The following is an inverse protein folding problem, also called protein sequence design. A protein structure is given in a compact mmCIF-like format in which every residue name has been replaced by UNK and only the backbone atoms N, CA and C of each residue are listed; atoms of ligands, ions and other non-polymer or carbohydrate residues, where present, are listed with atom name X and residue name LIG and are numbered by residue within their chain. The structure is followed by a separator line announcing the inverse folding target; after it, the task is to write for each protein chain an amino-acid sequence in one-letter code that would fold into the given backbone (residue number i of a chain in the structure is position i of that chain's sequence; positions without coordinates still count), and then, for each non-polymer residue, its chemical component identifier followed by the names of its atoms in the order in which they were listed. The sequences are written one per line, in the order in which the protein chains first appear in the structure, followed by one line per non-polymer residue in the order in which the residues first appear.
data_IF_849992854506
#
_entry.id   IF_849992854506
#
_cell.length_a   1.000
_cell.length_b   1.000
_cell.length_c   1.000
_cell.angle_alpha   90.00
_cell.angle_beta   90.00
_cell.angle_gamma   90.00
#
_symmetry.space_group_name_H-M   'P 1'
#
loop_
_entity.id
_entity.type
_entity.pdbx_description
1 polymer ?
#
# COMPACT_ATOMS: atom_id res chain seq x y z
N UNK A 1 -7.52 36.43 -32.63
CA UNK A 1 -6.78 35.77 -31.39
C UNK A 1 -7.89 35.34 -30.21
N UNK A 2 -9.03 35.80 -30.02
CA UNK A 2 -9.68 35.02 -29.54
C UNK A 2 -10.49 33.44 -29.02
N UNK A 3 -11.15 33.51 -30.84
CA UNK A 3 -11.38 32.28 -30.98
C UNK A 3 -10.53 31.20 -31.23
N UNK A 4 -8.68 31.32 -31.57
CA UNK A 4 -8.12 30.42 -31.77
C UNK A 4 -7.83 29.76 -30.48
N UNK A 5 -7.95 30.74 -29.77
CA UNK A 5 -7.22 30.46 -28.04
C UNK A 5 -8.28 29.39 -27.74
N UNK A 6 -9.90 29.66 -27.90
CA UNK A 6 -10.67 28.93 -27.30
C UNK A 6 -10.73 27.28 -28.45
N UNK A 7 -10.27 27.13 -29.37
CA UNK A 7 -9.77 25.59 -30.34
C UNK A 7 -8.95 25.18 -29.61
N UNK A 8 -8.39 25.72 -29.20
CA UNK A 8 -6.60 25.07 -28.92
C UNK A 8 -7.16 24.34 -27.23
N UNK A 9 -7.69 24.89 -26.93
CA UNK A 9 -8.63 24.78 -25.03
C UNK A 9 -9.54 23.54 -25.46
N UNK A 10 -10.71 23.59 -26.06
CA UNK A 10 -10.90 22.66 -26.65
C UNK A 10 -10.78 21.10 -27.05
N UNK A 11 -9.44 20.92 -27.98
CA UNK A 11 -8.88 20.25 -28.16
C UNK A 11 -8.20 19.40 -27.19
N UNK A 12 -7.40 20.32 -26.05
CA UNK A 12 -6.75 19.65 -25.10
C UNK A 12 -7.67 18.88 -24.02
N UNK A 13 -8.93 19.58 -23.59
CA UNK A 13 -10.05 18.60 -22.79
C UNK A 13 -10.26 17.46 -24.07
N UNK A 14 -10.36 17.19 -25.26
CA UNK A 14 -10.52 15.77 -25.60
C UNK A 14 -9.78 14.51 -25.77
N UNK A 15 -8.66 15.18 -25.86
CA UNK A 15 -7.35 14.05 -25.59
C UNK A 15 -7.16 13.85 -24.05
N UNK A 16 -7.26 14.86 -23.13
CA UNK A 16 -7.66 14.13 -21.90
C UNK A 16 -8.43 12.97 -21.42
N UNK A 17 -9.76 13.39 -22.38
CA UNK A 17 -11.25 12.34 -22.07
C UNK A 17 -10.68 11.32 -22.66
N UNK A 18 -10.04 11.00 -23.79
CA UNK A 18 -10.31 9.94 -24.64
C UNK A 18 -8.93 9.08 -23.90
N UNK A 19 -7.67 9.49 -23.75
CA UNK A 19 -6.77 8.68 -22.50
C UNK A 19 -7.26 8.10 -21.16
N UNK A 20 -8.16 8.67 -20.81
CA UNK A 20 -9.09 8.07 -19.48
C UNK A 20 -9.70 7.30 -19.49
N UNK A 21 -10.45 6.97 -20.35
CA UNK A 21 -11.38 6.17 -21.20
C UNK A 21 -10.74 4.86 -21.57
N UNK A 22 -9.46 5.20 -22.59
CA UNK A 22 -8.20 3.71 -22.75
C UNK A 22 -7.93 3.28 -22.02
N UNK A 23 -7.29 3.96 -20.78
CA UNK A 23 -6.69 3.19 -19.62
C UNK A 23 -7.70 2.34 -18.48
N UNK A 24 -8.77 3.05 -18.22
CA UNK A 24 -10.44 2.55 -17.63
C UNK A 24 -10.79 0.98 -19.01
N UNK A 25 -10.49 0.59 -19.53
CA UNK A 25 -10.94 -0.04 -20.53
C UNK A 25 -9.77 -1.21 -20.76
N UNK A 26 -8.26 -1.08 -20.92
CA UNK A 26 -7.34 -1.66 -20.03
C UNK A 26 -7.25 -2.19 -18.74
N UNK A 27 -7.89 -1.72 -17.66
CA UNK A 27 -7.89 -2.40 -16.74
C UNK A 27 -9.43 -2.88 -16.66
N UNK A 28 -10.05 -2.59 -17.06
CA UNK A 28 -11.53 -3.48 -17.58
C UNK A 28 -11.27 -4.72 -18.18
N UNK A 29 -10.24 -5.05 -19.29
CA UNK A 29 -9.71 -6.23 -19.85
C UNK A 29 -8.44 -6.99 -18.82
N UNK A 30 -8.23 -6.63 -17.91
CA UNK A 30 -7.40 -7.36 -16.78
C UNK A 30 -8.70 -8.07 -15.68
N UNK A 31 -9.12 -6.80 -15.22
CA UNK A 31 -10.70 -7.82 -14.75
C UNK A 31 -11.27 -8.84 -15.15
N UNK A 32 -11.78 -8.76 -16.36
CA UNK A 32 -12.21 -9.70 -17.22
C UNK A 32 -11.68 -11.08 -17.45
N UNK A 33 -10.33 -10.96 -17.73
CA UNK A 33 -9.26 -11.44 -17.93
C UNK A 33 -8.80 -12.72 -17.22
N UNK A 34 -9.00 -12.43 -16.02
CA UNK A 34 -8.88 -13.06 -14.52
C UNK A 34 -9.99 -13.40 -13.80
N UNK A 35 -11.24 -12.73 -14.21
CA UNK A 35 -12.26 -13.13 -12.92
C UNK A 35 -12.29 -12.76 -12.50
N UNK A 36 -11.43 -11.27 -11.84
CA UNK A 36 -10.97 -10.27 -10.43
C UNK A 36 -11.28 -8.75 -10.27
N UNK A 37 -12.29 -8.54 -8.90
CA UNK A 37 -11.84 -7.59 -9.04
C UNK A 37 -10.67 -6.71 -9.15
N UNK A 38 -10.52 -5.62 -9.74
CA UNK A 38 -9.37 -4.36 -9.64
C UNK A 38 -9.51 -3.16 -8.86
N UNK A 39 -9.08 -2.47 -7.91
CA UNK A 39 -9.02 -1.24 -7.75
C UNK A 39 -7.72 -0.76 -7.43
N UNK A 40 -7.66 0.10 -8.06
CA UNK A 40 -6.64 1.18 -8.38
C UNK A 40 -6.67 2.64 -7.87
N UNK A 41 -5.75 3.30 -7.11
CA UNK A 41 -5.29 4.94 -7.09
C UNK A 41 -3.73 4.95 -7.59
N UNK A 42 -3.74 6.18 -7.98
CA UNK A 42 -1.99 6.17 -8.50
C UNK A 42 -2.35 7.96 -8.65
N UNK A 43 -1.21 8.39 -8.11
CA UNK A 43 -0.66 9.52 -7.78
C UNK A 43 1.08 10.01 -7.86
N UNK A 44 0.76 10.77 -9.22
CA UNK A 44 2.72 11.39 -9.60
C UNK A 44 2.34 12.61 -8.95
N UNK A 45 3.24 12.65 -8.07
CA UNK A 45 3.58 13.39 -6.87
C UNK A 45 4.16 14.80 -7.58
N UNK A 46 4.76 14.48 -8.74
CA UNK A 46 5.92 15.12 -9.02
C UNK A 46 4.70 16.34 -10.20
N UNK A 47 3.54 16.07 -10.91
CA UNK A 47 2.62 16.73 -11.85
C UNK A 47 1.26 16.54 -11.38
N UNK A 48 0.49 15.93 -10.20
CA UNK A 48 -0.34 15.96 -9.79
C UNK A 48 -1.39 15.06 -10.55
N UNK A 49 -0.99 14.15 -11.36
CA UNK A 49 -1.84 13.54 -12.49
C UNK A 49 -1.80 12.10 -11.49
N UNK A 50 -3.56 12.02 -11.56
CA UNK A 50 -3.92 10.52 -11.31
C UNK A 50 -4.29 9.76 -12.28
N UNK A 51 -4.31 8.32 -12.06
CA UNK A 51 -5.51 7.33 -12.69
C UNK A 51 -5.83 7.01 -11.55
N UNK A 52 -7.09 6.62 -11.50
CA UNK A 52 -8.19 5.78 -11.09
C UNK A 52 -8.69 4.52 -11.12
N UNK A 53 -9.33 3.62 -10.90
CA UNK A 53 -9.91 2.43 -11.15
C UNK A 53 -10.68 2.19 -10.06
N UNK A 54 -12.22 1.97 -10.01
CA UNK A 54 -12.46 1.09 -8.89
C UNK A 54 -12.38 1.95 -7.23
N UNK A 55 -11.77 3.58 -7.12
CA UNK A 55 -11.02 4.10 -6.43
C UNK A 55 -11.49 3.85 -5.11
N UNK A 56 -13.02 3.92 -5.20
CA UNK A 56 -14.25 3.78 -3.77
C UNK A 56 -14.26 2.63 -3.27
N UNK A 57 -14.40 1.58 -4.25
CA UNK A 57 -14.67 0.18 -3.93
C UNK A 57 -13.68 -0.07 -2.72
N UNK A 58 -14.84 -0.71 -1.99
CA UNK A 58 -13.65 -1.38 -0.73
C UNK A 58 -12.98 -2.47 -0.81
N UNK A 59 -11.99 -2.99 -0.16
CA UNK A 59 -11.25 -4.06 -0.40
C UNK A 59 -10.28 -4.20 1.10
N UNK A 60 -10.17 -5.51 1.04
CA UNK A 60 -9.35 -5.92 2.32
C UNK A 60 -8.10 -5.63 1.79
N UNK A 61 -7.50 -4.68 3.13
CA UNK A 61 -6.01 -4.27 2.98
C UNK A 61 -5.14 -5.13 3.47
N UNK A 62 -5.29 -6.36 3.79
CA UNK A 62 -4.60 -7.57 4.52
C UNK A 62 -2.81 -6.79 5.09
N UNK A 63 -2.11 -7.45 4.94
CA UNK A 63 -0.40 -7.07 5.23
C UNK A 63 -0.08 -5.45 4.38
N UNK A 64 -0.58 -5.13 3.68
CA UNK A 64 -0.36 -3.53 2.92
C UNK A 64 -0.67 -2.86 3.98
N UNK A 65 -1.35 -2.64 5.52
CA UNK A 65 -1.70 -1.73 6.45
C UNK A 65 -0.45 -1.89 7.17
N UNK A 66 0.62 -2.86 7.27
CA UNK A 66 2.08 -2.53 7.93
C UNK A 66 2.52 -1.40 7.22
N UNK A 67 2.68 -1.18 5.93
CA UNK A 67 3.33 0.29 5.57
C UNK A 67 2.47 1.41 6.97
N UNK A 68 1.39 1.66 6.72
CA UNK A 68 0.86 2.46 7.65
C UNK A 68 1.40 2.34 9.07
N UNK A 69 0.77 1.55 9.82
CA UNK A 69 1.51 0.89 10.76
C UNK A 69 2.79 1.09 11.16
N UNK A 70 3.46 0.78 10.34
CA UNK A 70 5.02 1.33 10.55
C UNK A 70 5.70 2.61 10.14
N UNK A 71 4.77 3.49 9.21
CA UNK A 71 4.79 4.65 9.33
C UNK A 71 4.68 5.54 10.26
N UNK A 72 3.20 5.15 10.90
CA UNK A 72 2.98 6.07 12.21
C UNK A 72 3.68 5.81 13.17
N UNK A 73 4.31 4.76 13.89
CA UNK A 73 4.92 4.23 14.63
C UNK A 73 6.47 5.05 14.59
N UNK A 74 7.15 5.24 13.27
CA UNK A 74 8.15 6.15 12.95
C UNK A 74 7.98 7.43 12.83
N UNK A 75 6.35 7.97 12.89
CA UNK A 75 6.13 9.16 12.67
C UNK A 75 5.76 9.55 14.57
N UNK A 76 6.08 8.67 15.30
CA UNK A 76 6.06 8.63 16.98
C UNK A 76 7.10 8.61 17.48
N UNK A 77 8.14 8.01 16.80
CA UNK A 77 9.41 7.61 17.49
C UNK A 77 10.80 8.04 16.89
N UNK A 78 11.35 9.29 17.34
CA UNK A 78 12.92 9.58 16.77
C UNK A 78 13.87 8.52 16.26
N UNK A 79 14.48 8.77 15.59
CA UNK A 79 15.24 7.74 14.96
C UNK A 79 16.60 7.32 15.97
N UNK A 80 17.34 8.22 16.55
CA UNK A 80 17.68 7.74 17.97
C UNK A 80 16.98 6.87 18.87
N UNK A 81 16.44 6.48 18.85
CA UNK A 81 14.94 6.09 19.98
C UNK A 81 14.68 4.47 19.18
N UNK A 82 14.99 4.24 17.87
CA UNK A 82 14.62 3.26 17.50
C UNK A 82 15.03 1.86 17.88
N UNK A 83 16.38 1.97 18.68
CA UNK A 83 16.73 1.13 19.54
C UNK A 83 16.60 0.93 20.74
N UNK A 84 15.55 1.22 21.18
CA UNK A 84 14.65 1.13 22.66
C UNK A 84 14.46 -0.37 22.66
N UNK A 85 14.26 -0.61 23.52
CA UNK A 85 13.97 -2.12 23.91
C UNK A 85 12.83 -2.99 23.92
N UNK A 86 12.48 -3.75 23.42
CA UNK A 86 10.68 -4.26 23.14
C UNK A 86 10.84 -5.75 23.93
N UNK A 87 10.55 -6.61 24.68
CA UNK A 87 10.13 -7.45 25.52
C UNK A 87 9.49 -8.36 24.44
N UNK A 88 9.37 -9.59 24.14
CA UNK A 88 8.88 -10.76 22.99
C UNK A 88 8.74 -12.01 24.35
N UNK A 89 7.16 -11.83 24.73
CA UNK A 89 6.98 -12.80 25.29
C UNK A 89 6.39 -14.25 24.36
N UNK A 90 6.22 -15.20 24.69
CA UNK A 90 5.65 -16.28 24.22
C UNK A 90 4.52 -16.58 23.52
N UNK A 91 3.47 -15.82 23.99
CA UNK A 91 2.08 -15.53 24.08
C UNK A 91 2.21 -14.20 23.06
N UNK A 92 3.20 -13.60 22.44
CA UNK A 92 3.12 -12.09 21.75
C UNK A 92 2.64 -13.31 19.96
N UNK A 93 3.61 -14.51 20.35
CA UNK A 93 3.64 -15.21 19.04
C UNK A 93 2.51 -15.69 18.22
N UNK A 94 2.15 -15.11 17.29
CA UNK A 94 0.85 -15.82 16.47
C UNK A 94 1.64 -16.21 14.73
N UNK A 95 0.34 -16.61 14.27
CA UNK A 95 1.17 -17.82 13.21
C UNK A 95 1.70 -16.61 12.33
N UNK A 96 2.64 -17.37 11.31
CA UNK A 96 3.46 -16.55 10.36
C UNK A 96 4.28 -15.36 11.00
N UNK A 97 5.52 -15.51 11.52
CA UNK A 97 6.51 -14.53 12.57
C UNK A 97 7.63 -15.23 12.23
N UNK A 98 7.85 -15.40 11.00
CA UNK A 98 9.72 -15.92 10.39
C UNK A 98 10.82 -15.57 11.37
N UNK A 99 10.61 -14.14 11.96
CA UNK A 99 11.33 -13.35 12.98
C UNK A 99 11.50 -13.24 13.90
N UNK A 100 10.15 -13.05 14.55
CA UNK A 100 10.25 -12.85 16.11
C UNK A 100 9.64 -14.21 16.73
N UNK A 101 9.39 -15.17 15.90
CA UNK A 101 9.70 -16.59 16.74
C UNK A 101 10.94 -16.73 17.08
N UNK A 102 12.01 -16.04 16.77
CA UNK A 102 13.28 -16.45 17.26
C UNK A 102 13.91 -15.58 18.42
N UNK A 103 13.18 -14.67 18.69
CA UNK A 103 12.62 -13.84 19.96
C UNK A 103 12.02 -13.72 20.88
N UNK A 104 11.51 -15.11 21.35
CA UNK A 104 10.87 -15.62 21.92
C UNK A 104 11.79 -15.07 23.60
N UNK A 105 11.13 -15.25 24.55
CA UNK A 105 11.62 -14.71 25.74
C UNK A 105 12.90 -14.04 26.02
N UNK A 106 13.05 -13.16 24.99
CA UNK A 106 14.12 -12.11 24.90
C UNK A 106 13.94 -10.49 24.19
N UNK A 107 14.54 -9.69 24.38
CA UNK A 107 14.35 -8.51 24.41
C UNK A 107 14.77 -8.07 22.39
N UNK A 108 13.67 -7.29 21.89
CA UNK A 108 14.13 -7.00 20.52
C UNK A 108 14.44 -5.35 20.16
N UNK A 109 14.45 -5.01 19.38
CA UNK A 109 14.49 -3.31 19.03
C UNK A 109 12.74 -3.06 18.62
N UNK A 110 12.11 -1.51 18.44
CA UNK A 110 11.33 -0.70 17.51
C UNK A 110 12.34 -0.98 16.38
N UNK A 111 13.41 -0.57 15.87
CA UNK A 111 13.94 -1.21 14.53
C UNK A 111 13.43 -2.25 14.09
N UNK A 112 14.05 -3.47 14.85
CA UNK A 112 13.87 -4.71 14.46
C UNK A 112 12.36 -5.42 14.38
N UNK A 113 11.56 -4.81 15.08
CA UNK A 113 9.93 -5.04 14.70
C UNK A 113 9.60 -4.65 13.40
N UNK A 114 9.80 -3.26 13.03
CA UNK A 114 10.02 -2.28 11.58
C UNK A 114 10.27 -3.07 10.51
N UNK A 115 11.47 -3.53 11.07
CA UNK A 115 12.05 -4.43 9.79
C UNK A 115 11.97 -5.44 9.59
N UNK A 116 11.04 -6.65 10.92
CA UNK A 116 10.34 -7.84 10.52
C UNK A 116 9.09 -7.38 9.94
N UNK A 117 8.75 -6.23 9.95
CA UNK A 117 7.21 -6.46 9.45
C UNK A 117 7.20 -5.55 8.29
N UNK A 118 8.24 -5.25 7.63
CA UNK A 118 8.53 -4.98 6.53
C UNK A 118 8.98 -5.35 5.54
N UNK A 119 10.54 -6.15 5.79
CA UNK A 119 10.87 -6.85 5.41
C UNK A 119 10.04 -8.13 5.04
N UNK A 120 9.80 -8.68 5.80
CA UNK A 120 8.71 -10.63 5.71
C UNK A 120 7.71 -10.29 6.09
N UNK A 121 7.10 -9.08 6.18
CA UNK A 121 5.70 -9.15 6.58
C UNK A 121 5.06 -9.91 8.10
N UNK A 122 6.11 -10.22 9.02
CA UNK A 122 5.92 -10.58 10.68
C UNK A 122 5.14 -10.10 11.10
N UNK A 123 3.72 -11.12 11.31
CA UNK A 123 2.81 -10.73 12.05
C UNK A 123 2.83 -10.15 13.33
N UNK A 124 3.23 -10.81 14.32
CA UNK A 124 4.13 -10.91 15.64
C UNK A 124 4.53 -9.65 15.76
N UNK A 125 5.67 -8.99 14.70
CA UNK A 125 6.25 -7.81 14.88
C UNK A 125 4.93 -6.74 13.94
N UNK A 126 4.23 -6.89 13.16
CA UNK A 126 3.32 -5.58 13.33
C UNK A 126 2.06 -5.55 14.62
N UNK A 127 1.50 -7.06 15.44
CA UNK A 127 0.77 -6.90 16.06
C UNK A 127 1.71 -5.96 17.45
N UNK A 128 3.18 -6.54 17.67
CA UNK A 128 3.52 -5.30 18.92
C UNK A 128 3.63 -3.99 18.29
N UNK A 129 3.94 -3.51 16.72
CA UNK A 129 3.57 -2.30 16.26
C UNK A 129 2.06 -1.47 16.88
N UNK A 130 1.33 -2.32 16.70
CA UNK A 130 0.16 -1.96 17.14
C UNK A 130 -0.47 -1.66 18.11
N UNK A 131 0.60 -2.43 18.88
CA UNK A 131 0.34 -2.16 20.79
C UNK A 131 1.86 -0.99 21.23
N UNK A 132 2.62 -0.57 20.53
CA UNK A 132 3.37 0.47 20.57
C UNK A 132 3.03 1.57 20.23
N UNK A 133 2.07 1.57 19.27
CA UNK A 133 0.96 2.75 19.40
C UNK A 133 0.14 3.34 20.04
N UNK A 134 -0.66 2.06 20.84
CA UNK A 134 -1.66 2.38 21.66
C UNK A 134 -2.82 1.31 21.36
N UNK A 135 -2.29 0.79 20.67
CA UNK A 135 -3.40 0.19 20.33
C UNK A 135 -4.66 0.66 18.75
N UNK A 136 -5.24 -0.62 18.36
CA UNK A 136 -6.31 0.24 17.12
C UNK A 136 -7.23 1.36 17.51
N UNK A 137 -7.75 1.91 18.70
CA UNK A 137 -8.35 2.86 19.21
C UNK A 137 -7.30 4.56 18.51
N UNK A 138 -6.25 4.58 19.37
CA UNK A 138 -5.23 5.27 18.74
C UNK A 138 -5.09 5.33 17.21
N UNK A 139 -4.70 4.36 16.90
CA UNK A 139 -4.36 3.97 15.32
C UNK A 139 -5.68 4.58 14.21
N UNK A 140 -6.76 4.20 14.96
CA UNK A 140 -8.18 4.88 14.53
C UNK A 140 -8.24 6.30 14.30
N UNK A 141 -7.78 7.03 15.41
CA UNK A 141 -7.58 8.12 15.81
C UNK A 141 -6.76 8.92 14.80
N UNK A 142 -5.73 8.34 14.69
CA UNK A 142 -4.67 8.59 13.78
C UNK A 142 -4.96 8.93 12.87
N UNK A 143 -5.44 7.97 11.91
CA UNK A 143 -6.55 7.64 10.61
C UNK A 143 -7.55 9.18 10.27
N UNK A 144 -8.06 9.17 11.50
CA UNK A 144 -9.01 10.54 11.56
C UNK A 144 -8.28 12.05 11.48
N UNK A 145 -7.29 12.06 11.98
CA UNK A 145 -6.08 13.39 12.23
C UNK A 145 -5.57 13.25 10.55
N UNK A 146 -5.69 12.50 9.68
CA UNK A 146 -4.90 12.54 8.31
C UNK A 146 -6.82 12.67 7.03
N UNK A 147 -7.16 12.77 7.86
CA UNK A 147 -8.37 13.01 7.25
C UNK A 147 -9.40 11.31 6.47
N UNK A 148 -8.21 10.48 6.91
CA UNK A 148 -9.12 9.11 6.23
C UNK A 148 -10.11 8.43 7.35
N UNK A 149 -11.35 8.84 7.38
CA UNK A 149 -12.60 8.11 7.98
C UNK A 149 -13.39 6.93 7.35
N UNK A 150 -11.99 6.37 6.44
CA UNK A 150 -12.85 5.22 5.28
C UNK A 150 -11.93 4.21 5.68
N UNK A 151 -10.57 4.18 5.65
CA UNK A 151 -9.94 3.02 6.26
C UNK A 151 -10.04 2.20 8.12
N UNK A 152 -10.65 0.85 7.84
CA UNK A 152 -11.27 0.42 9.55
C UNK A 152 -10.54 -0.88 9.87
N UNK A 153 -9.39 -0.13 10.44
CA UNK A 153 -8.42 -1.04 11.16
C UNK A 153 -9.23 -1.88 12.46
N UNK A 154 -9.02 -2.95 12.57
CA UNK A 154 -10.11 -3.45 14.15
C UNK A 154 -9.94 -5.00 14.24
N UNK A 155 -9.12 -5.25 13.49
CA UNK A 155 -8.66 -7.07 14.94
C UNK A 155 -6.79 -6.92 14.36
N UNK A 156 -6.48 -7.82 15.01
CA UNK A 156 -4.79 -7.84 15.03
C UNK A 156 -4.52 -8.87 13.94
N UNK A 157 -3.38 -9.28 13.68
CA UNK A 157 -2.72 -10.37 13.07
C UNK A 157 -2.79 -11.42 13.52
N UNK A 158 -3.68 -12.73 13.12
CA UNK A 158 -3.51 -13.20 11.37
C UNK A 158 -5.26 -12.65 11.33
N UNK A 159 -6.18 -12.32 11.78
CA UNK A 159 -7.40 -12.72 12.29
C UNK A 159 -7.84 -11.21 10.91
N UNK A 160 -7.51 -10.31 11.04
CA UNK A 160 -7.36 -9.34 10.17
C UNK A 160 -7.48 -9.97 8.74
N UNK A 161 -7.06 -11.03 8.27
CA UNK A 161 -6.51 -11.33 7.08
C UNK A 161 -8.15 -12.46 6.37
N UNK A 162 -9.14 -12.41 8.18
CA UNK A 162 -10.25 -13.14 7.45
C UNK A 162 -11.11 -12.07 7.31
N UNK A 163 -11.09 -11.83 5.62
CA UNK A 163 -11.99 -10.61 5.03
C UNK A 163 -13.48 -11.35 5.01
N UNK A 164 -14.15 -10.45 4.92
CA UNK A 164 -15.84 -10.46 4.49
C UNK A 164 -16.51 -9.17 4.05
N UNK A 165 -17.06 -9.81 2.33
CA UNK A 165 -17.34 -8.10 1.85
C UNK A 165 -18.59 -7.75 2.52
N UNK A 166 -18.97 -8.16 3.57
CA UNK A 166 -20.29 -7.85 4.27
C UNK A 166 -20.21 -6.99 5.44
N UNK A 167 -18.95 -7.03 5.54
CA UNK A 167 -18.45 -5.83 6.43
C UNK A 167 -17.14 -4.99 6.56
N UNK A 168 -17.15 -4.27 7.29
CA UNK A 168 -15.94 -3.20 6.92
C UNK A 168 -15.11 -3.21 7.47
N UNK A 169 -14.61 -4.27 8.11
CA UNK A 169 -13.66 -4.32 9.77
C UNK A 169 -12.77 -4.53 8.54
N UNK A 170 -11.26 -4.11 9.45
CA UNK A 170 -9.90 -4.62 8.04
C UNK A 170 -9.75 -4.44 6.45
N UNK A 171 -10.79 -3.48 5.98
CA UNK A 171 -10.89 -2.78 5.02
C UNK A 171 -10.74 -1.00 4.70
N UNK A 172 -10.32 -1.21 3.23
CA UNK A 172 -9.80 0.86 2.81
C UNK A 172 -10.29 0.56 1.52
N UNK A 173 -10.63 1.98 0.91
CA UNK A 173 -10.46 1.84 -1.00
C UNK A 173 -9.19 2.26 -1.32
N UNK A 174 -9.33 2.18 -2.71
CA UNK A 174 -7.70 2.14 -2.96
C UNK A 174 -7.54 3.75 -3.06
N UNK A 175 -8.37 5.04 -3.20
CA UNK A 175 -8.15 5.89 -3.13
C UNK A 175 -7.68 6.66 -1.67
N UNK A 176 -8.75 6.13 -0.90
CA UNK A 176 -8.20 6.27 1.16
C UNK A 176 -6.76 6.26 1.18
N UNK A 177 -6.43 5.04 1.10
CA UNK A 177 -5.36 4.21 1.35
C UNK A 177 -4.14 4.66 0.86
N UNK A 178 -4.28 5.18 -0.10
CA UNK A 178 -3.29 5.87 -1.35
C UNK A 178 -2.81 7.41 -0.79
N UNK A 179 -3.69 8.42 -0.62
CA UNK A 179 -3.94 9.24 0.07
C UNK A 179 -2.88 9.64 1.61
N UNK A 180 -3.26 8.59 2.25
CA UNK A 180 -3.01 8.15 3.65
C UNK A 180 -1.47 7.81 3.93
N UNK A 181 -1.23 6.97 3.05
CA UNK A 181 -0.03 6.95 2.88
C UNK A 181 0.90 7.87 2.43
N UNK A 182 0.62 8.67 0.97
CA UNK A 182 1.54 9.80 1.09
C UNK A 182 1.40 10.79 2.01
N UNK A 183 0.12 10.59 2.69
CA UNK A 183 0.15 12.18 3.90
C UNK A 183 1.10 11.49 4.64
N UNK A 184 1.53 10.12 4.97
CA UNK A 184 2.50 9.98 6.09
C UNK A 184 3.34 9.58 5.91
N UNK A 185 3.96 9.48 4.43
CA UNK A 185 5.45 9.21 4.19
C UNK A 185 6.36 9.89 3.43
N UNK A 186 5.20 10.95 2.43
CA UNK A 186 5.85 11.96 1.23
C UNK A 186 5.72 13.77 2.63
N UNK A 187 4.84 13.89 2.86
CA UNK A 187 4.56 15.38 3.05
C UNK A 187 5.30 15.53 4.45
N UNK A 188 6.00 14.93 4.80
CA UNK A 188 6.88 15.65 5.78
C UNK A 188 6.68 15.39 7.31
N UNK A 189 6.62 14.14 7.14
CA UNK A 189 5.64 13.85 8.88
C UNK A 189 6.84 13.43 9.42
N UNK A 190 7.28 12.33 8.87
CA UNK A 190 8.57 11.53 8.70
C UNK A 190 9.95 12.47 8.85
N UNK A 191 10.68 12.63 9.74
CA UNK A 191 12.53 12.62 9.25
C UNK A 191 12.80 11.97 8.68
N UNK A 192 13.97 12.94 7.64
CA UNK A 192 14.43 12.36 6.47
C UNK A 192 15.43 10.78 6.83
N UNK A 193 15.87 10.75 7.73
CA UNK A 193 16.21 9.36 8.63
C UNK A 193 15.25 8.73 8.21
N UNK A 194 13.88 8.56 8.88
CA UNK A 194 12.80 7.99 9.35
C UNK A 194 12.39 7.44 7.75
N UNK A 195 12.03 8.06 6.87
CA UNK A 195 11.22 8.59 5.73
C UNK A 195 13.01 7.60 4.99
N UNK A 196 13.77 7.33 5.32
CA UNK A 196 14.73 6.98 4.15
C UNK A 196 14.82 5.41 4.75
N UNK A 197 14.51 4.88 6.22
CA UNK A 197 14.62 3.68 6.48
C UNK A 197 13.58 3.13 5.86
N UNK A 198 12.30 3.57 6.21
CA UNK A 198 11.12 2.88 5.83
C UNK A 198 11.16 2.63 4.47
N UNK A 199 11.34 3.72 3.71
CA UNK A 199 11.70 3.70 1.64
C UNK A 199 12.67 2.63 1.99
N UNK A 200 13.67 2.61 2.36
CA UNK A 200 14.77 1.23 1.83
C UNK A 200 13.94 -0.08 2.69
N UNK A 201 13.52 -0.16 3.38
CA UNK A 201 12.99 -1.50 3.61
C UNK A 201 11.88 -1.74 2.72
N UNK A 202 10.81 -1.04 2.26
CA UNK A 202 10.20 -1.05 1.03
C UNK A 202 10.91 -1.61 -0.14
N UNK A 203 12.25 -0.97 -0.50
CA UNK A 203 12.91 -1.25 -1.79
C UNK A 203 12.80 -2.98 -1.57
N UNK A 204 13.16 -3.24 -0.51
CA UNK A 204 14.33 -4.14 -0.08
C UNK A 204 13.15 -5.60 0.57
N UNK A 205 12.14 -5.62 0.40
CA UNK A 205 11.06 -6.36 0.63
C UNK A 205 10.89 -7.63 0.10
N UNK A 206 10.96 -8.94 0.60
CA UNK A 206 11.36 -9.80 -0.08
C UNK A 206 9.70 -10.56 -0.26
N UNK A 207 8.44 -9.99 -0.22
CA UNK A 207 7.33 -10.78 -0.47
C UNK A 207 6.43 -9.92 -1.67
N UNK A 208 7.17 -8.81 -2.95
CA UNK A 208 6.28 -7.92 -3.47
C UNK A 208 7.19 -8.50 -5.14
N UNK A 209 8.24 -8.95 -5.02
CA UNK A 209 8.97 -9.40 -6.04
C UNK A 209 7.88 -9.42 -7.83
N UNK A 210 6.65 -10.44 -7.28
CA UNK A 210 5.76 -10.36 -8.44
C UNK A 210 5.18 -10.08 -8.69
N UNK A 211 4.63 -8.60 -7.97
CA UNK A 211 3.51 -8.03 -8.09
C UNK A 211 3.75 -6.75 -8.71
N UNK A 212 3.60 -5.51 -8.48
CA UNK A 212 4.21 -3.84 -8.83
C UNK A 212 5.00 -3.94 -9.36
N UNK A 213 6.29 -4.23 -8.68
CA UNK A 213 7.81 -4.53 -9.18
C UNK A 213 8.19 -5.27 -10.81
N UNK A 214 7.11 -6.54 -10.59
CA UNK A 214 7.14 -6.96 -12.19
C UNK A 214 6.48 -6.28 -12.89
N UNK A 215 5.08 -5.42 -13.03
CA UNK A 215 4.62 -5.16 -14.05
C UNK A 215 5.58 -3.55 -13.74
N UNK A 216 6.45 -2.85 -13.10
CA UNK A 216 6.84 -1.86 -13.55
C UNK A 216 7.76 -2.22 -14.65
N UNK A 217 8.26 -1.06 -15.35
CA UNK A 217 9.14 -0.26 -16.38
C UNK A 217 10.71 -0.68 -15.55
N UNK A 218 11.75 -1.56 -16.15
CA UNK A 218 12.81 -2.00 -16.04
C UNK A 218 14.08 -0.61 -14.97
N UNK A 219 13.45 0.47 -15.41
CA UNK A 219 14.59 1.28 -14.99
C UNK A 219 13.54 2.41 -14.06
N UNK A 220 12.68 1.56 -13.66
CA UNK A 220 11.88 2.24 -12.30
C UNK A 220 12.16 1.85 -10.76
N UNK A 221 12.64 2.30 -9.36
CA UNK A 221 12.66 1.62 -8.72
C UNK A 221 11.17 1.42 -7.47
N UNK A 222 11.31 0.21 -7.26
CA UNK A 222 10.04 0.67 -6.44
C UNK A 222 10.05 0.07 -5.46
N UNK A 223 9.43 0.86 -4.53
CA UNK A 223 9.46 0.35 -2.83
C UNK A 223 8.41 0.41 -2.57
N UNK A 224 7.65 -1.61 -2.38
CA UNK A 224 6.53 -1.99 -1.80
C UNK A 224 6.26 -2.76 -0.68
N UNK A 225 4.84 -2.88 -0.74
CA UNK A 225 4.16 -3.49 0.91
C UNK A 225 3.12 -4.13 -0.13
N UNK A 226 3.67 -5.63 -0.07
CA UNK A 226 2.30 -6.16 -0.58
C UNK A 226 1.55 -7.27 1.11
N UNK A 227 0.26 -7.16 0.16
CA UNK A 227 -0.55 -8.32 1.26
C UNK A 227 -1.37 -9.11 0.69
N UNK A 228 -1.92 -10.11 1.05
CA UNK A 228 -2.62 -11.25 1.10
C UNK A 228 -3.85 -11.29 2.13
N UNK A 229 -5.04 -11.90 1.60
CA UNK A 229 -6.15 -12.30 2.59
C UNK A 229 -6.08 -13.73 2.46
N UNK A 230 -6.83 -14.37 3.15
CA UNK A 230 -6.78 -15.99 3.63
C UNK A 230 -8.63 -16.48 2.42
N UNK A 231 -9.06 -15.02 2.29
CA UNK A 231 -10.31 -15.32 1.35
C UNK A 231 -10.37 -14.41 0.67
N UNK A 232 -11.44 -15.00 -0.46
CA UNK A 232 -12.02 -13.93 -1.63
C UNK A 232 -10.68 -13.68 -2.27
N UNK A 233 -9.58 -14.48 -2.24
CA UNK A 233 -8.27 -14.17 -3.03
C UNK A 233 -7.82 -12.95 -3.32
N UNK A 234 -8.03 -12.55 -2.11
CA UNK A 234 -6.94 -11.26 -2.02
C UNK A 234 -5.60 -10.57 -2.02
N UNK A 235 -5.27 -10.07 -3.14
CA UNK A 235 -4.06 -10.17 -2.94
C UNK A 235 -3.62 -8.87 -3.59
N UNK A 236 -2.75 -8.01 -2.74
CA UNK A 236 -2.48 -6.62 -2.86
C UNK A 236 -1.44 -6.12 -2.96
N UNK A 237 -1.13 -4.97 -3.33
CA UNK A 237 0.23 -4.38 -3.33
C UNK A 237 0.08 -2.71 -3.22
N UNK A 238 0.84 -2.05 -2.75
CA UNK A 238 0.78 -0.75 -2.59
C UNK A 238 2.50 -0.09 -2.58
N UNK A 239 2.75 0.77 -3.49
CA UNK A 239 3.83 1.51 -2.98
C UNK A 239 4.49 2.40 -3.79
N UNK A 240 5.53 3.09 -3.66
CA UNK A 240 6.10 4.70 -4.26
C UNK A 240 7.04 3.91 -4.61
N UNK A 241 6.48 4.40 -6.06
CA UNK A 241 7.66 4.05 -7.20
C UNK A 241 8.08 5.08 -8.15
N UNK A 242 9.38 4.88 -8.41
CA UNK A 242 10.22 6.23 -8.10
C UNK A 242 10.86 5.65 -10.19
N UNK A 243 10.19 7.14 -11.13
CA UNK A 243 10.65 7.12 -12.66
C UNK A 243 12.48 7.36 -12.54
N UNK A 244 13.00 6.73 -13.65
CA UNK A 244 14.40 6.96 -13.45
C UNK A 244 14.56 8.42 -13.72
N UNK A 245 15.54 8.67 -12.74
CA UNK A 245 15.80 10.09 -12.61
C UNK A 245 15.48 10.99 -12.17
N UNK A 246 14.07 10.24 -11.56
CA UNK A 246 12.83 11.42 -10.63
C UNK A 246 13.27 11.09 -9.11
N UNK A 247 13.27 12.27 -8.23
CA UNK A 247 12.96 11.79 -6.99
C UNK A 247 11.64 11.93 -6.57
N UNK A 248 11.06 12.44 -6.68
CA UNK A 248 9.48 12.27 -6.48
C UNK A 248 8.82 10.95 -7.41
N UNK A 249 8.13 10.27 -6.19
CA UNK A 249 7.56 9.13 -6.54
C UNK A 249 6.25 9.46 -7.46
N UNK A 250 5.85 8.12 -7.91
CA UNK A 250 4.29 7.97 -8.15
C UNK A 250 3.68 6.81 -6.67
N UNK A 251 3.11 7.23 -6.50
CA UNK A 251 2.07 6.92 -5.14
C UNK A 251 1.09 5.93 -6.25
N UNK A 252 1.07 4.23 -5.76
CA UNK A 252 0.44 3.61 -5.86
C UNK A 252 0.04 2.40 -5.20
N UNK A 253 -1.71 2.12 -5.72
CA UNK A 253 -2.67 1.31 -4.69
C UNK A 253 -3.15 0.42 -5.57
N UNK A 254 -2.93 -0.96 -5.63
CA UNK A 254 -3.60 -1.67 -6.10
C UNK A 254 -3.99 -2.99 -5.16
N UNK A 255 -5.23 -3.09 -5.14
CA UNK A 255 -6.16 -3.97 -4.63
C UNK A 255 -6.76 -5.14 -5.10
N UNK A 256 -6.79 -6.10 -5.03
CA UNK A 256 -7.78 -7.47 -5.96
C UNK A 256 -8.67 -8.41 -4.75
N UNK A 257 -9.51 -8.65 -5.33
CA UNK A 257 -10.20 -9.77 -4.76
C UNK A 257 -10.89 -10.66 -5.81
N UNK A 258 -11.92 -11.84 -5.65
CA UNK A 258 -12.65 -12.32 -6.32
C UNK A 258 -13.83 -12.82 -5.50
N UNK A 259 -15.13 -13.07 -6.39
CA UNK A 259 -15.83 -12.85 -5.82
C UNK A 259 -15.98 -14.40 -5.24
N UNK A 260 -15.89 -15.72 -5.37
CA UNK A 260 -15.52 -16.82 -4.33
C UNK A 260 -14.93 -16.43 -3.28
N UNK A 261 -14.90 -17.01 -2.30
CA UNK A 261 -14.56 -17.10 -0.82
C UNK A 261 -13.57 -18.28 -0.67
N UNK A 262 -13.27 -19.27 -1.93
CA UNK A 262 -12.03 -20.22 -1.39
C UNK A 262 -11.62 -19.95 -2.93
N UNK A 263 -11.32 -18.78 -3.62
CA UNK A 263 -10.72 -18.49 -4.83
C UNK A 263 -9.29 -18.10 -4.35
N UNK A 264 -8.15 -18.72 -5.30
CA UNK A 264 -6.85 -18.60 -5.36
C UNK A 264 -6.75 -17.00 -5.69
N UNK A 265 -5.95 -16.57 -4.68
CA UNK A 265 -5.00 -15.14 -5.31
C UNK A 265 -3.72 -15.48 -6.79
N UNK A 266 -3.77 -14.39 -7.17
CA UNK A 266 -2.84 -14.26 -8.26
C UNK A 266 -2.39 -13.34 -8.86
N UNK A 267 -1.30 -13.28 -8.44
CA UNK A 267 -0.28 -12.51 -8.73
C UNK A 267 -0.51 -11.61 -9.94
N UNK A 268 -0.36 -12.21 -11.16
CA UNK A 268 -0.44 -11.93 -12.42
C UNK A 268 -1.64 -10.93 -12.68
N UNK A 269 -2.50 -10.68 -11.90
CA UNK A 269 -3.46 -9.55 -11.73
C UNK A 269 -3.12 -8.16 -11.24
N UNK A 270 -2.60 -8.50 -10.61
CA UNK A 270 -1.75 -6.90 -9.52
C UNK A 270 -0.66 -6.62 -10.45
N UNK A 271 0.22 -7.54 -11.02
CA UNK A 271 1.28 -7.08 -12.40
C UNK A 271 1.12 -6.62 -13.32
N UNK A 272 -0.05 -6.97 -14.35
CA UNK A 272 -0.54 -6.69 -14.86
C UNK A 272 -1.36 -5.50 -14.73
N UNK A 273 -2.19 -5.19 -13.80
CA UNK A 273 -2.64 -3.68 -13.90
C UNK A 273 -1.50 -2.73 -13.34
N UNK A 274 -0.48 -3.20 -12.85
CA UNK A 274 0.83 -2.22 -12.87
C UNK A 274 1.22 -2.06 -13.72
N UNK A 275 1.52 -3.01 -14.72
CA UNK A 275 1.95 -2.49 -16.12
C UNK A 275 1.40 -0.89 -16.99
N UNK A 276 -0.48 -1.61 -17.21
CA UNK A 276 -1.10 -0.53 -17.84
C UNK A 276 -1.23 0.75 -17.06
N UNK A 277 -0.91 0.83 -15.49
CA UNK A 277 -0.79 1.85 -14.87
C UNK A 277 0.16 2.75 -15.26
N UNK A 278 1.47 1.86 -15.15
CA UNK A 278 2.35 3.06 -14.71
C UNK A 278 3.39 2.66 -16.21
N UNK A 279 2.86 2.57 -17.47
CA UNK A 279 3.45 2.61 -18.97
C UNK A 279 2.21 4.15 -19.13
N UNK A 280 1.48 4.74 -18.22
CA UNK A 280 0.65 5.72 -18.55
C UNK A 280 1.23 7.14 -18.06
N UNK A 281 2.17 7.00 -16.99
CA UNK A 281 3.10 7.94 -16.18
C UNK A 281 4.60 7.63 -16.93
N UNK A 282 4.96 6.62 -17.77
CA UNK A 282 6.16 6.63 -18.69
C UNK A 282 6.55 7.21 -20.14
N UNK A 283 4.94 8.08 -20.89
CA UNK A 283 4.73 8.13 -21.99
C UNK A 283 5.22 9.53 -21.42
N UNK A 284 6.23 10.49 -21.84
CA UNK A 284 7.03 11.60 -21.82
C UNK A 284 6.49 12.75 -23.22
#
# INVERSE_FOLDING_TARGET
MKKLILMIASILLLSACSTADATTQDLKKVEDKYDANVGVYALNTATDKEITFNEDKRFAYASTFKALSSAMLLEKTPHNELNKKVHVSKEDIVPYSPVLEKFINKDTSIKKLIEATMLYSDNTANNMIIEELGGYKEVNKRLKSLDDKTTKPSRMEPELNNYNPKSNRDTSTPQAFGKTLNKLINDGRLSKENKTFLIDLMINNKSGDTLIKKGAPKNFKVADKSGQAITYASRNDVAFVYPKGESKPIVLVIFTNKEGKTDKPNDKVVSETAKVVLEKFNDK
#
